data_IF_450655463891
#
_entry.id   IF_450655463891
#
_cell.length_a   1.000
_cell.length_b   1.000
_cell.length_c   1.000
_cell.angle_alpha   90.00
_cell.angle_beta   90.00
_cell.angle_gamma   90.00
#
_symmetry.space_group_name_H-M   'P 1'
#
loop_
_entity.id
_entity.type
_entity.pdbx_description
1 polymer ?
#
# COMPACT_ATOMS: atom_id res chain seq x y z
N UNK A 1 8.48 -13.43 17.83
CA UNK A 1 9.29 -13.05 17.04
C UNK A 1 9.46 -13.28 15.66
N UNK A 2 9.35 -14.81 15.40
CA UNK A 2 9.48 -15.77 13.98
C UNK A 2 8.53 -15.28 13.66
N UNK A 3 7.22 -15.36 14.00
CA UNK A 3 5.92 -15.06 13.35
C UNK A 3 5.63 -13.57 12.47
N UNK A 4 6.49 -12.63 13.13
CA UNK A 4 6.31 -11.05 12.65
C UNK A 4 7.12 -11.20 11.50
N UNK A 5 8.28 -11.92 11.86
CA UNK A 5 9.34 -11.89 10.41
C UNK A 5 8.70 -12.63 9.44
N UNK A 6 8.36 -13.16 9.30
CA UNK A 6 7.62 -14.33 8.39
C UNK A 6 6.74 -13.38 7.59
N UNK A 7 5.50 -12.48 8.50
CA UNK A 7 4.56 -11.98 7.74
C UNK A 7 5.11 -11.08 6.98
N UNK A 8 6.06 -10.04 7.86
CA UNK A 8 6.63 -9.11 6.84
C UNK A 8 7.59 -9.62 5.79
N UNK A 9 8.25 -10.51 6.14
CA UNK A 9 8.79 -11.59 4.69
C UNK A 9 7.98 -12.10 3.39
N UNK A 10 6.56 -12.61 3.90
CA UNK A 10 5.13 -12.64 2.82
C UNK A 10 4.82 -11.92 2.50
N UNK A 11 4.63 -10.29 2.89
CA UNK A 11 4.21 -9.28 2.33
C UNK A 11 5.12 -8.98 1.16
N UNK A 12 6.23 -8.27 1.94
CA UNK A 12 7.79 -8.12 0.66
C UNK A 12 7.54 -9.13 -0.39
N UNK A 13 7.59 -10.40 -0.48
CA UNK A 13 7.76 -11.31 -1.63
C UNK A 13 6.38 -10.62 -2.27
N UNK A 14 4.77 -10.51 -1.79
CA UNK A 14 3.49 -10.10 -2.47
C UNK A 14 3.77 -9.21 -3.21
N UNK A 15 4.43 -8.26 -2.41
CA UNK A 15 4.22 -6.92 -2.96
C UNK A 15 5.41 -6.91 -4.44
N UNK A 16 6.74 -7.49 -4.10
CA UNK A 16 7.61 -7.71 -5.26
C UNK A 16 7.05 -8.39 -6.12
N UNK A 17 6.35 -9.49 -6.04
CA UNK A 17 5.92 -10.61 -6.61
C UNK A 17 4.89 -9.46 -7.89
N UNK A 18 4.06 -9.11 -7.20
CA UNK A 18 2.93 -8.15 -7.46
C UNK A 18 3.19 -7.41 -8.63
N UNK A 19 4.31 -6.34 -7.87
CA UNK A 19 4.85 -5.41 -8.68
C UNK A 19 5.35 -5.56 -10.03
N UNK A 20 6.11 -7.02 -10.20
CA UNK A 20 7.49 -7.49 -11.12
C UNK A 20 6.38 -7.94 -12.20
N UNK A 21 5.50 -8.85 -11.69
CA UNK A 21 4.63 -9.35 -12.43
C UNK A 21 3.53 -8.65 -13.34
N UNK A 22 3.28 -7.30 -12.87
CA UNK A 22 2.24 -6.48 -13.61
C UNK A 22 3.16 -5.48 -14.06
N UNK A 23 4.71 -5.55 -14.31
CA UNK A 23 5.81 -4.33 -14.74
C UNK A 23 5.08 -3.71 -15.56
N UNK A 24 4.27 -4.15 -17.05
CA UNK A 24 3.84 -2.95 -18.00
C UNK A 24 3.36 -1.93 -17.38
N UNK A 25 2.25 -2.29 -16.24
CA UNK A 25 1.46 -1.65 -15.40
C UNK A 25 2.27 -0.88 -14.20
N UNK A 26 2.90 -1.31 -13.76
CA UNK A 26 3.97 -0.74 -12.87
C UNK A 26 4.87 0.58 -13.15
N UNK A 27 5.19 0.06 -14.05
CA UNK A 27 6.57 1.16 -14.58
C UNK A 27 6.24 1.55 -16.12
N UNK A 28 4.70 2.20 -16.52
CA UNK A 28 4.58 2.83 -17.69
C UNK A 28 4.46 3.84 -17.27
N UNK A 29 4.23 4.82 -18.37
CA UNK A 29 4.12 6.29 -18.46
C UNK A 29 2.67 6.60 -17.12
N UNK A 30 1.83 6.09 -17.18
CA UNK A 30 0.75 6.05 -16.04
C UNK A 30 0.82 4.61 -15.47
N UNK A 31 1.64 4.66 -14.21
CA UNK A 31 1.94 3.87 -13.19
C UNK A 31 0.72 3.25 -12.64
N UNK A 32 0.27 2.00 -12.44
CA UNK A 32 -0.62 1.27 -11.42
C UNK A 32 0.29 0.69 -11.02
N UNK A 33 0.71 1.00 -9.63
CA UNK A 33 1.10 0.32 -9.12
C UNK A 33 0.26 -0.42 -7.86
N UNK A 34 -0.68 -1.97 -8.15
CA UNK A 34 -1.55 -2.42 -7.52
C UNK A 34 -0.92 -2.97 -6.11
N UNK A 35 0.34 -3.28 -5.92
CA UNK A 35 0.89 -3.33 -4.89
C UNK A 35 1.19 -2.14 -3.68
N UNK A 36 0.49 -0.94 -4.29
CA UNK A 36 0.40 -0.31 -3.00
C UNK A 36 -1.01 -0.43 -2.60
N UNK A 37 -1.73 -1.13 -2.68
CA UNK A 37 -3.05 -1.56 -1.97
C UNK A 37 -2.94 -2.25 -0.77
N UNK A 38 -1.46 -3.14 -1.06
CA UNK A 38 -1.22 -3.54 0.53
C UNK A 38 -0.67 -2.53 1.53
N UNK A 39 -0.59 -1.55 1.48
CA UNK A 39 -0.19 -0.45 2.28
C UNK A 39 -0.94 0.18 2.93
N UNK A 40 -2.44 -0.41 3.23
CA UNK A 40 -3.54 -0.47 4.17
C UNK A 40 -3.05 -1.22 5.06
N UNK A 41 -2.39 -2.33 5.08
CA UNK A 41 -2.65 -3.33 5.90
C UNK A 41 -1.42 -2.93 7.34
N UNK A 42 -0.54 -2.58 7.24
CA UNK A 42 0.25 -1.53 8.23
C UNK A 42 -0.92 -0.71 9.27
N UNK A 43 -2.20 -0.70 8.94
CA UNK A 43 -3.71 -0.44 9.63
C UNK A 43 -4.23 -1.02 10.92
N UNK A 44 -3.79 -2.20 10.85
CA UNK A 44 -4.35 -3.66 11.18
C UNK A 44 -3.14 -4.45 11.71
N UNK A 45 -1.39 -4.29 11.22
CA UNK A 45 -0.89 -5.36 11.22
C UNK A 45 0.84 -4.25 11.45
N UNK A 46 1.45 -4.00 12.14
CA UNK A 46 2.43 -2.75 12.03
C UNK A 46 4.07 -3.81 11.33
N UNK A 47 3.51 -4.92 11.72
CA UNK A 47 4.64 -6.03 10.95
C UNK A 47 4.76 -5.24 9.34
N UNK A 48 3.61 -5.20 8.80
CA UNK A 48 3.22 -5.04 7.54
C UNK A 48 4.33 -3.87 7.07
N UNK A 49 4.58 -3.01 7.56
CA UNK A 49 5.52 -1.56 7.22
C UNK A 49 6.72 -2.09 7.01
N UNK A 50 7.91 -2.94 7.79
CA UNK A 50 9.18 -3.00 7.22
C UNK A 50 9.01 -4.02 5.73
N UNK A 51 7.56 -4.92 5.83
CA UNK A 51 7.60 -5.60 4.76
C UNK A 51 7.77 -4.97 3.11
N UNK A 52 6.72 -4.02 3.52
CA UNK A 52 6.46 -3.44 2.46
C UNK A 52 7.58 -2.25 1.67
N UNK A 53 8.51 -1.64 2.59
CA UNK A 53 9.86 -1.34 2.31
C UNK A 53 10.62 -2.45 1.62
N UNK A 54 10.99 -3.48 1.85
CA UNK A 54 11.51 -4.62 1.82
C UNK A 54 10.66 -4.82 -0.01
N UNK A 55 9.82 -4.85 -0.04
CA UNK A 55 9.10 -5.23 -1.13
C UNK A 55 9.24 -4.05 -2.14
N UNK A 56 9.27 -2.99 -1.93
CA UNK A 56 9.20 -1.41 -2.56
C UNK A 56 10.40 -1.43 -3.43
N UNK A 57 11.57 -1.76 -2.23
CA UNK A 57 13.27 -1.48 -2.47
C UNK A 57 13.49 -2.57 -3.38
N UNK A 58 13.40 -3.96 -3.51
CA UNK A 58 12.97 -5.01 -4.20
C UNK A 58 12.81 -4.84 -5.80
N UNK A 59 11.29 -4.48 -5.93
CA UNK A 59 10.54 -4.32 -6.79
C UNK A 59 11.37 -2.77 -7.92
N UNK A 60 11.60 -2.11 -7.38
CA UNK A 60 12.60 -1.14 -7.72
C UNK A 60 13.82 -1.22 -8.39
N UNK A 61 14.30 -1.86 -7.78
CA UNK A 61 15.71 -2.60 -8.48
C UNK A 61 15.36 -3.34 -9.55
N UNK A 62 13.97 -4.27 -10.00
CA UNK A 62 13.70 -4.80 -10.84
C UNK A 62 12.88 -3.75 -11.97
N UNK A 63 12.59 -2.60 -11.34
CA UNK A 63 12.08 -1.66 -12.24
C UNK A 63 12.54 -0.83 -13.02
N UNK A 64 14.39 -0.65 -12.75
CA UNK A 64 14.88 -0.01 -13.30
C UNK A 64 15.01 1.28 -13.73
N UNK A 65 14.25 2.17 -13.24
CA UNK A 65 14.43 3.26 -13.11
C UNK A 65 15.12 4.16 -12.29
N UNK A 66 16.67 3.43 -11.91
CA UNK A 66 17.49 3.91 -11.41
C UNK A 66 17.27 4.05 -10.00
N UNK A 67 18.99 5.02 -9.23
CA UNK A 67 18.70 4.75 -7.91
C UNK A 67 17.49 5.59 -6.92
N UNK A 68 17.18 6.71 -7.99
CA UNK A 68 16.24 7.39 -7.57
C UNK A 68 15.29 6.93 -7.00
N UNK A 69 14.53 6.06 -7.85
CA UNK A 69 13.24 5.22 -7.36
C UNK A 69 13.47 4.36 -6.42
N UNK A 70 14.96 3.81 -6.33
CA UNK A 70 15.05 3.08 -5.53
C UNK A 70 14.91 3.35 -3.58
N UNK A 71 15.52 4.30 -3.99
CA UNK A 71 15.58 5.30 -2.50
C UNK A 71 14.50 6.07 -2.36
N UNK A 72 14.08 6.78 -2.84
CA UNK A 72 13.03 7.97 -2.90
C UNK A 72 11.34 6.90 -2.81
N UNK A 73 11.57 6.07 -3.80
CA UNK A 73 10.08 5.18 -4.08
C UNK A 73 9.76 4.36 -2.47
N UNK A 74 11.41 3.66 -2.37
CA UNK A 74 10.82 2.78 -1.21
C UNK A 74 10.79 3.65 0.51
N UNK A 75 11.22 4.88 0.26
CA UNK A 75 11.39 5.69 1.18
C UNK A 75 9.94 6.53 1.43
N UNK A 76 9.25 6.83 0.54
CA UNK A 76 8.00 7.00 0.28
C UNK A 76 7.22 6.24 0.61
N UNK A 77 7.63 4.75 0.39
CA UNK A 77 6.49 3.53 1.02
C UNK A 77 6.45 3.20 2.23
N UNK A 78 7.81 3.22 2.26
CA UNK A 78 7.93 3.42 3.99
C UNK A 78 7.16 4.59 4.80
N UNK A 79 7.06 6.20 4.39
CA UNK A 79 6.56 7.13 4.73
C UNK A 79 4.75 6.54 5.08
N UNK A 80 4.22 6.37 4.12
CA UNK A 80 3.12 6.04 3.64
C UNK A 80 2.41 5.34 4.76
N UNK A 81 3.34 3.84 4.96
CA UNK A 81 2.79 2.24 5.20
C UNK A 81 3.04 2.98 7.03
N UNK A 82 3.74 4.00 7.42
CA UNK A 82 3.62 4.41 9.25
C UNK A 82 2.80 5.57 9.43
N UNK A 83 2.34 6.33 8.33
CA UNK A 83 1.32 7.43 8.98
C UNK A 83 -0.27 6.57 8.37
N UNK A 84 -0.26 5.35 7.54
CA UNK A 84 -1.36 4.60 7.65
C UNK A 84 -1.49 3.83 8.72
N UNK A 85 -0.02 3.21 9.42
CA UNK A 85 -0.64 2.41 10.82
C UNK A 85 -1.28 3.52 11.82
N UNK A 86 -0.72 5.01 11.60
CA UNK A 86 -1.18 5.83 12.84
C UNK A 86 -2.94 6.82 12.38
N UNK A 87 -3.47 6.16 11.22
CA UNK A 87 -4.57 6.51 10.64
C UNK A 87 -6.18 6.16 11.70
N UNK A 88 -6.72 6.77 12.50
CA UNK A 88 -8.09 6.78 13.15
C UNK A 88 -8.89 5.95 12.22
N UNK A 89 -9.01 5.74 10.93
CA UNK A 89 -9.86 5.44 9.99
C UNK A 89 -9.41 4.18 8.72
N UNK A 90 -10.39 3.68 8.40
CA UNK A 90 -9.72 2.94 6.95
C UNK A 90 -9.70 3.42 5.83
N UNK A 91 -10.58 4.47 5.67
CA UNK A 91 -10.40 5.63 4.53
C UNK A 91 -9.52 6.49 4.49
N UNK A 92 -9.19 6.93 5.64
CA UNK A 92 -8.23 7.84 6.09
C UNK A 92 -6.93 6.93 6.06
N UNK A 93 -6.87 6.18 6.02
CA UNK A 93 -5.71 5.03 5.79
C UNK A 93 -4.95 5.02 4.31
N UNK A 94 -6.41 4.95 3.30
CA UNK A 94 -5.86 5.27 1.99
C UNK A 94 -5.03 6.23 1.72
N UNK A 95 -5.19 7.38 2.43
CA UNK A 95 -5.05 8.66 2.04
C UNK A 95 -3.31 8.76 1.78
N UNK A 96 -2.40 8.64 3.02
CA UNK A 96 -1.21 8.75 2.96
C UNK A 96 -0.52 8.09 1.94
N UNK A 97 -0.74 6.67 1.43
CA UNK A 97 -0.24 6.09 0.22
C UNK A 97 -0.58 7.01 -1.03
N UNK A 98 -1.90 7.68 -1.09
CA UNK A 98 -1.66 8.27 -2.29
C UNK A 98 -1.33 9.73 -2.43
N UNK A 99 -1.96 10.39 -1.29
CA UNK A 99 -0.82 11.28 -0.98
C UNK A 99 0.66 11.67 -1.20
N UNK A 100 1.31 10.77 -0.74
CA UNK A 100 3.00 10.71 -0.38
C UNK A 100 3.41 9.95 -1.48
N UNK A 101 2.90 9.17 -2.58
CA UNK A 101 3.27 8.66 -3.42
C UNK A 101 3.10 9.26 -4.98
N UNK A 102 1.90 10.17 -5.01
CA UNK A 102 1.34 11.44 -5.91
C UNK A 102 2.40 12.54 -5.81
N UNK A 103 2.77 12.99 -4.50
CA UNK A 103 4.22 13.60 -4.33
C UNK A 103 5.67 13.13 -4.89
N UNK A 104 5.84 12.71 -4.49
CA UNK A 104 7.61 11.55 -4.04
C UNK A 104 7.72 11.15 -5.63
N UNK A 105 6.44 10.02 -6.12
CA UNK A 105 6.95 9.28 -7.28
C UNK A 105 6.82 10.31 -8.76
N UNK A 106 5.40 11.10 -8.29
CA UNK A 106 5.28 12.53 -9.39
C UNK A 106 6.02 12.93 -10.23
N UNK A 107 6.77 13.36 -8.56
CA UNK A 107 8.09 14.67 -8.90
C UNK A 107 9.01 13.99 -9.67
N UNK A 108 9.55 12.79 -9.05
CA UNK A 108 10.89 12.40 -10.18
C UNK A 108 10.86 11.51 -11.03
N UNK A 109 9.24 11.00 -11.04
CA UNK A 109 8.80 10.32 -12.69
C UNK A 109 8.78 11.36 -13.76
N UNK A 110 8.50 12.81 -13.11
CA UNK A 110 7.89 13.57 -14.22
C UNK A 110 9.93 14.47 -14.54
N UNK A 111 10.41 14.34 -13.73
CA UNK A 111 11.66 15.15 -13.82
C UNK A 111 12.29 13.48 -14.96
N UNK A 112 12.11 12.45 -15.05
CA UNK A 112 13.22 11.64 -15.15
C UNK A 112 12.12 11.46 -16.52
N UNK A 113 10.98 11.20 -17.16
CA UNK A 113 10.20 10.95 -18.20
C UNK A 113 10.39 12.04 -19.17
N UNK A 114 10.70 13.74 -18.95
CA UNK A 114 10.07 14.94 -19.38
C UNK A 114 8.70 15.72 -19.49
N UNK A 115 7.99 15.05 -18.37
CA UNK A 115 6.13 15.06 -18.51
C UNK A 115 6.43 16.43 -17.77
N UNK A 116 5.39 17.01 -17.82
CA UNK A 116 5.46 18.09 -16.76
C UNK A 116 4.84 17.86 -15.20
N UNK A 117 5.68 17.49 -14.29
CA UNK A 117 5.60 17.29 -13.29
C UNK A 117 4.07 17.47 -12.19
N UNK A 118 3.34 18.55 -13.01
CA UNK A 118 1.96 18.70 -12.21
C UNK A 118 1.35 17.34 -12.90
N UNK A 119 1.45 16.91 -14.33
CA UNK A 119 0.42 16.17 -14.53
C UNK A 119 0.84 14.77 -14.17
N UNK A 120 2.96 14.44 -14.50
CA UNK A 120 3.02 13.35 -13.26
C UNK A 120 2.35 13.52 -11.74
N UNK A 121 2.28 14.17 -11.10
CA UNK A 121 1.66 14.18 -9.70
C UNK A 121 0.02 14.17 -9.91
N UNK A 122 -0.74 14.05 -10.77
CA UNK A 122 -1.88 14.35 -10.97
C UNK A 122 -2.21 12.57 -11.70
N UNK A 123 -1.74 12.29 -12.29
CA UNK A 123 -1.77 11.34 -12.81
C UNK A 123 -1.66 9.88 -12.09
N UNK A 124 -0.28 10.05 -11.25
CA UNK A 124 -0.14 9.25 -10.16
C UNK A 124 -1.10 9.06 -8.79
N UNK A 125 -1.22 10.37 -8.55
CA UNK A 125 -2.56 10.73 -7.88
C UNK A 125 -3.99 9.40 -7.63
N UNK A 126 -4.03 10.06 -9.17
CA UNK A 126 -5.33 9.02 -9.48
C UNK A 126 -5.29 7.89 -9.20
N UNK A 127 -4.16 7.34 -9.79
CA UNK A 127 -3.90 5.82 -9.97
C UNK A 127 -4.08 5.16 -8.72
N UNK A 128 -3.40 5.78 -7.56
CA UNK A 128 -2.98 5.45 -6.58
C UNK A 128 -4.14 5.65 -5.85
N UNK A 129 -5.25 6.89 -5.85
CA UNK A 129 -6.77 7.26 -5.22
C UNK A 129 -7.44 5.43 -5.73
N UNK A 130 -7.33 5.36 -7.05
CA UNK A 130 -7.98 4.17 -7.70
C UNK A 130 -7.40 3.11 -6.93
N UNK A 131 -6.14 2.73 -6.88
CA UNK A 131 -5.80 1.38 -6.25
C UNK A 131 -5.97 0.99 -4.94
N UNK A 132 -5.87 2.50 -3.71
CA UNK A 132 -5.78 2.46 -2.65
C UNK A 132 -7.34 2.29 -2.06
N UNK A 133 -8.04 3.19 -2.94
CA UNK A 133 -9.71 3.28 -2.39
C UNK A 133 -10.33 2.04 -2.74
N UNK A 134 -10.37 1.54 -4.19
CA UNK A 134 -11.02 0.77 -5.09
C UNK A 134 -10.67 -0.64 -4.66
N UNK A 135 -9.22 -0.86 -4.67
CA UNK A 135 -8.72 -2.10 -3.81
C UNK A 135 -8.21 -2.51 -2.91
N UNK A 136 -7.63 -1.52 -2.03
CA UNK A 136 -6.78 -1.92 -1.07
C UNK A 136 -7.83 -1.45 0.36
N UNK A 137 -9.30 -0.67 0.34
CA UNK A 137 -9.77 -0.52 1.07
C UNK A 137 -10.82 -2.01 1.09
N UNK A 138 -11.53 -2.15 -0.41
CA UNK A 138 -11.81 -4.20 -0.07
C UNK A 138 -11.19 -5.07 0.38
N UNK A 139 -9.98 -4.68 0.15
CA UNK A 139 -9.03 -6.25 0.35
C UNK A 139 -9.04 -6.15 2.23
N UNK A 140 -8.79 -4.80 2.55
CA UNK A 140 -9.10 -4.82 3.83
C UNK A 140 -10.51 -5.31 4.84
N UNK A 141 -10.97 -4.93 3.92
CA UNK A 141 -12.53 -5.03 4.81
C UNK A 141 -12.75 -6.97 4.82
N UNK A 142 -12.60 -7.32 3.35
CA UNK A 142 -12.72 -8.65 3.75
C UNK A 142 -11.53 -9.62 4.40
N UNK A 143 -10.14 -8.83 4.72
CA UNK A 143 -9.19 -9.09 5.51
C UNK A 143 -10.00 -9.28 6.76
N UNK A 144 -10.73 -8.25 7.37
CA UNK A 144 -11.60 -7.95 9.01
C UNK A 144 -12.26 -8.39 9.21
N UNK A 145 -12.88 -9.07 7.98
CA UNK A 145 -13.99 -9.88 8.16
C UNK A 145 -13.69 -11.72 8.58
N UNK A 146 -12.26 -11.78 8.13
CA UNK A 146 -11.60 -12.93 8.88
C UNK A 146 -11.16 -12.99 10.30
N UNK A 147 -11.45 -13.03 11.49
CA UNK A 147 -10.91 -13.11 12.74
C UNK A 147 -10.23 -14.00 13.14
N UNK A 148 -10.04 -14.61 12.74
CA UNK A 148 -8.73 -15.79 12.77
C UNK A 148 -7.18 -15.01 12.59
N UNK A 149 -7.35 -13.91 11.44
CA UNK A 149 -6.14 -13.79 11.15
C UNK A 149 -5.85 -12.00 11.77
N UNK A 150 -6.87 -11.66 12.75
CA UNK A 150 -6.58 -10.12 13.41
C UNK A 150 -6.90 -10.38 14.73
N UNK A 151 -6.22 -9.81 15.55
CA UNK A 151 -6.83 -9.49 16.53
C UNK A 151 -7.76 -9.11 17.63
N UNK A 152 -8.87 -9.37 17.62
CA UNK A 152 -10.45 -8.35 17.90
C UNK A 152 -9.62 -7.12 18.67
N UNK A 153 -9.24 -7.10 19.35
CA UNK A 153 -8.82 -6.05 20.23
C UNK A 153 -8.48 -4.16 19.83
N UNK A 154 -7.62 -5.30 18.36
CA UNK A 154 -7.18 -4.15 17.54
C UNK A 154 -8.57 -3.78 16.23
N UNK A 155 -9.23 -4.20 16.04
CA UNK A 155 -10.42 -4.34 15.54
C UNK A 155 -11.22 -3.31 16.26
N UNK A 156 -11.03 -3.45 17.42
CA UNK A 156 -12.37 -2.90 18.41
C UNK A 156 -11.77 -1.60 18.78
N UNK A 157 -10.27 -1.36 18.59
CA UNK A 157 -9.64 0.11 19.03
C UNK A 157 -9.93 1.13 18.07
N UNK A 158 -10.14 0.36 16.86
CA UNK A 158 -10.43 1.01 15.07
C UNK A 158 -11.57 1.05 15.06
N UNK A 159 -12.49 1.18 16.20
CA UNK A 159 -13.91 1.13 15.24
C UNK A 159 -14.75 0.38 14.35
N UNK A 160 -14.06 -0.51 14.17
CA UNK A 160 -14.44 -1.12 13.38
C UNK A 160 -15.37 -2.81 13.52
N UNK A 161 -15.92 -2.45 14.52
CA UNK A 161 -16.49 -3.24 15.27
C UNK A 161 -18.38 -3.97 14.87
N UNK A 162 -18.56 -2.75 13.88
CA UNK A 162 -20.05 -2.76 13.44
C UNK A 162 -19.77 -3.61 12.02
N UNK A 163 -18.48 -3.62 11.02
CA UNK A 163 -18.53 -4.90 10.25
C UNK A 163 -18.14 -5.91 10.18
N UNK A 164 -17.88 -6.22 11.84
CA UNK A 164 -17.16 -7.77 12.01
C UNK A 164 -19.40 -8.27 12.39
N UNK A 165 -19.99 -7.32 12.91
CA UNK A 165 -21.35 -7.84 12.97
C UNK A 165 -22.34 -8.22 12.04
N UNK A 166 -21.92 -6.97 11.24
CA UNK A 166 -22.53 -6.79 9.85
C UNK A 166 -22.55 -8.44 9.46
N UNK A 167 -21.30 -8.83 9.01
CA UNK A 167 -21.57 -10.18 8.49
C UNK A 167 -22.08 -11.39 8.98
N UNK A 168 -21.97 -11.65 9.96
CA UNK A 168 -22.29 -12.34 10.67
C UNK A 168 -24.30 -12.55 11.30
N UNK A 169 -24.81 -11.50 10.63
CA UNK A 169 -26.00 -11.60 10.77
C UNK A 169 -26.43 -11.82 8.88
N UNK A 170 -25.86 -11.77 7.59
CA UNK A 170 -25.85 -12.27 6.48
C UNK A 170 -25.89 -14.04 6.50
N UNK A 171 -24.64 -14.40 7.21
CA UNK A 171 -24.74 -15.66 7.14
C UNK A 171 -25.46 -16.63 8.23
N UNK A 172 -26.73 -16.04 8.91
CA UNK A 172 -27.59 -17.18 9.41
C UNK A 172 -28.90 -16.92 8.81
#
# INVERSE_FOLDING_TARGET
MIRKIAVSGMIAALYAALTVALSPLSFGPIQFRVAEALTLLPFFMPEAIPGLFIGCFLSNIAGGFGLIDIVIGSAATLAAAWLTYKMPNIWLAAVPPVVINAIAVGIYLGLITETPVIFSIIYIGISQAVICFGIGIPLCMLLASRTDIFDKDILEKKNLKKWITVNKKSNS
#
